data_IF_758359815622
#
_entry.id   IF_758359815622
#
_cell.length_a   1.000
_cell.length_b   1.000
_cell.length_c   1.000
_cell.angle_alpha   90.00
_cell.angle_beta   90.00
_cell.angle_gamma   90.00
#
_symmetry.space_group_name_H-M   'P 1'
#
loop_
_entity.id
_entity.type
_entity.pdbx_description
1 polymer ?
#
# COMPACT_ATOMS: atom_id res chain seq x y z
N UNK A 1 8.50 13.92 -1.01
CA UNK A 1 9.40 14.05 -1.56
C UNK A 1 9.48 15.26 -2.31
N UNK A 2 10.33 16.18 -3.04
CA UNK A 2 9.99 17.08 -4.24
C UNK A 2 9.73 16.26 -5.48
N UNK A 3 8.98 17.20 -6.30
CA UNK A 3 8.73 16.16 -7.47
C UNK A 3 9.32 15.97 -8.70
N UNK A 4 10.37 17.05 -8.51
CA UNK A 4 11.72 16.66 -9.19
C UNK A 4 12.59 15.16 -8.50
N UNK A 5 12.72 14.58 -7.60
CA UNK A 5 13.24 14.05 -7.41
C UNK A 5 12.55 12.62 -7.40
N UNK A 6 11.58 12.41 -7.96
CA UNK A 6 10.68 11.42 -8.45
C UNK A 6 10.85 11.31 -9.55
N UNK A 7 10.96 12.58 -10.60
CA UNK A 7 11.32 12.28 -12.18
C UNK A 7 12.50 11.65 -12.62
N UNK A 8 13.60 12.62 -11.46
CA UNK A 8 15.01 12.03 -11.72
C UNK A 8 15.54 10.40 -11.34
N UNK A 9 14.22 10.34 -10.39
CA UNK A 9 14.54 8.40 -9.93
C UNK A 9 13.90 7.71 -10.89
N UNK A 10 12.79 8.18 -11.34
CA UNK A 10 12.32 7.45 -12.48
C UNK A 10 13.07 7.44 -13.94
N UNK A 11 13.66 8.43 -14.21
CA UNK A 11 14.74 8.52 -15.58
C UNK A 11 15.95 7.68 -15.09
N UNK A 12 16.46 7.62 -13.73
CA UNK A 12 17.77 6.41 -13.51
C UNK A 12 17.08 5.31 -13.83
N UNK A 13 16.06 4.74 -13.39
CA UNK A 13 15.28 3.19 -13.51
C UNK A 13 15.80 2.87 -15.42
N UNK A 14 15.15 3.86 -15.58
CA UNK A 14 14.23 3.64 -17.11
C UNK A 14 15.92 3.87 -18.41
N UNK A 15 17.29 4.62 -17.67
CA UNK A 15 18.57 4.47 -17.89
C UNK A 15 18.79 3.32 -17.82
N UNK A 16 18.77 2.58 -16.50
CA UNK A 16 19.28 1.22 -15.83
C UNK A 16 18.83 -0.30 -16.78
N UNK A 17 17.36 0.19 -16.69
CA UNK A 17 16.89 -1.02 -16.66
C UNK A 17 15.96 -0.63 -18.06
N UNK A 18 15.60 -1.68 -18.95
CA UNK A 18 14.01 -1.77 -19.99
C UNK A 18 13.02 -2.19 -19.22
N UNK A 19 12.08 -1.09 -19.28
CA UNK A 19 11.37 -0.97 -18.82
C UNK A 19 9.88 -0.99 -19.88
N UNK A 20 9.37 -2.21 -19.79
CA UNK A 20 8.05 -2.64 -20.60
C UNK A 20 7.33 -1.62 -21.04
N UNK A 21 6.79 -1.87 -22.16
CA UNK A 21 5.66 -0.29 -22.77
C UNK A 21 4.61 -0.53 -21.94
N UNK A 22 4.22 -1.97 -21.54
CA UNK A 22 2.88 -1.72 -20.54
C UNK A 22 3.33 -2.57 -19.29
N UNK A 23 4.89 -2.00 -18.92
CA UNK A 23 5.02 -2.47 -17.89
C UNK A 23 3.90 -1.60 -16.78
N UNK A 24 3.14 -2.07 -14.99
CA UNK A 24 2.49 -1.52 -14.45
C UNK A 24 3.16 -0.81 -13.01
N UNK A 25 3.25 0.33 -13.05
CA UNK A 25 3.76 1.59 -12.47
C UNK A 25 3.48 1.79 -11.65
N UNK A 26 3.40 1.52 -10.42
CA UNK A 26 2.75 1.80 -9.09
C UNK A 26 3.26 2.71 -8.10
N UNK A 27 2.58 3.23 -7.21
CA UNK A 27 2.89 3.98 -5.78
C UNK A 27 1.98 3.90 -4.56
N UNK A 28 2.37 4.58 -3.65
CA UNK A 28 1.63 5.02 -2.37
C UNK A 28 1.30 5.92 -2.40
N UNK A 29 0.40 6.51 -1.94
CA UNK A 29 0.02 8.52 -2.17
C UNK A 29 -0.24 8.55 -0.61
N UNK A 30 -0.11 9.55 -0.03
CA UNK A 30 -0.97 10.55 1.18
C UNK A 30 -1.69 11.24 0.67
N UNK A 31 -2.86 11.36 0.73
CA UNK A 31 -3.59 12.48 -0.05
C UNK A 31 -3.40 13.45 0.19
N UNK A 32 -2.74 13.72 1.46
CA UNK A 32 -2.77 15.30 2.28
C UNK A 32 -1.49 15.98 1.48
N UNK A 33 -0.74 14.91 1.17
CA UNK A 33 0.85 16.22 0.51
C UNK A 33 0.91 15.61 -1.34
N UNK A 34 -0.34 15.02 -2.01
CA UNK A 34 -0.55 15.16 -2.95
C UNK A 34 -0.87 16.75 -4.04
N UNK A 35 0.14 17.07 -3.98
CA UNK A 35 0.01 18.59 -4.90
C UNK A 35 0.11 18.71 -6.15
N UNK A 36 -0.36 19.92 -6.92
CA UNK A 36 -0.42 19.19 -8.72
C UNK A 36 0.93 19.24 -9.22
N UNK A 37 2.55 20.05 -8.61
CA UNK A 37 3.68 19.71 -9.12
C UNK A 37 4.01 17.99 -8.95
N UNK A 38 3.28 17.59 -7.45
CA UNK A 38 3.46 16.19 -7.90
C UNK A 38 3.25 14.89 -8.66
N UNK A 39 1.63 15.56 -8.91
CA UNK A 39 0.67 14.47 -10.21
C UNK A 39 1.05 14.75 -10.79
N UNK A 40 1.46 15.82 -11.37
CA UNK A 40 2.48 15.95 -13.05
C UNK A 40 3.46 15.15 -13.10
N UNK A 41 4.33 15.30 -12.09
CA UNK A 41 5.66 14.13 -11.79
C UNK A 41 5.09 12.57 -12.04
N UNK A 42 4.50 12.00 -11.17
CA UNK A 42 3.25 10.88 -11.32
C UNK A 42 2.96 10.29 -13.16
N UNK A 43 2.02 11.55 -13.66
CA UNK A 43 1.74 11.48 -15.58
C UNK A 43 3.20 11.01 -16.06
N UNK A 44 4.20 12.04 -15.67
CA UNK A 44 5.37 11.90 -16.42
C UNK A 44 6.07 10.35 -16.15
N UNK A 45 6.40 10.00 -15.00
CA UNK A 45 7.15 8.98 -14.51
C UNK A 45 5.64 7.29 -15.33
N UNK A 46 4.43 8.22 -15.81
CA UNK A 46 3.97 7.11 -16.61
C UNK A 46 3.32 6.24 -15.41
N UNK A 47 3.16 6.97 -14.25
CA UNK A 47 2.10 6.05 -13.25
C UNK A 47 0.77 5.39 -13.53
N UNK A 48 0.45 4.21 -13.30
CA UNK A 48 -0.63 3.13 -13.99
C UNK A 48 -1.75 3.10 -12.59
N UNK A 49 -1.27 2.94 -11.66
CA UNK A 49 -1.87 2.46 -10.14
C UNK A 49 -1.42 3.13 -9.16
N UNK A 50 -2.03 3.49 -8.38
CA UNK A 50 -1.86 4.69 -6.96
C UNK A 50 -2.66 3.60 -6.01
N UNK A 51 -2.25 3.28 -4.62
CA UNK A 51 -3.06 3.30 -2.92
C UNK A 51 -2.82 4.39 -2.52
N UNK A 52 -3.41 4.74 -1.57
CA UNK A 52 -4.12 5.74 -1.18
C UNK A 52 -4.69 5.27 0.75
N UNK A 53 -3.83 5.90 0.82
CA UNK A 53 -3.94 6.03 2.07
C UNK A 53 -5.28 6.64 3.33
N UNK A 54 -6.22 6.01 3.36
CA UNK A 54 -7.53 6.58 3.68
C UNK A 54 -7.53 6.36 5.45
N UNK A 55 -7.62 4.79 5.30
CA UNK A 55 -7.45 4.70 6.46
C UNK A 55 -8.49 4.77 7.78
N UNK A 56 -8.94 5.97 8.18
CA UNK A 56 -10.79 6.17 8.47
C UNK A 56 -11.16 7.22 8.13
N UNK A 57 -12.34 7.52 7.83
CA UNK A 57 -13.03 9.12 7.95
C UNK A 57 -13.82 9.56 9.37
N UNK A 58 -13.33 8.92 10.39
CA UNK A 58 -14.08 8.86 11.66
C UNK A 58 -13.39 10.12 12.01
N UNK A 59 -13.33 11.50 12.41
CA UNK A 59 -12.47 12.26 12.64
C UNK A 59 -12.25 12.33 14.24
N UNK A 60 -12.90 11.99 14.93
CA UNK A 60 -12.29 11.16 16.21
C UNK A 60 -10.72 10.09 16.18
N UNK A 61 -11.23 9.24 15.53
CA UNK A 61 -9.82 8.46 14.99
C UNK A 61 -8.81 8.99 14.51
N UNK A 62 -9.35 9.97 13.70
CA UNK A 62 -8.33 11.04 12.83
C UNK A 62 -7.55 11.89 13.62
N UNK A 63 -8.08 12.19 14.53
CA UNK A 63 -7.40 12.86 15.63
C UNK A 63 -6.18 12.33 16.46
N UNK A 64 -6.96 11.08 16.84
CA UNK A 64 -6.22 10.36 17.55
C UNK A 64 -5.03 9.93 16.94
N UNK A 65 -4.96 9.28 15.93
CA UNK A 65 -3.90 9.12 14.86
C UNK A 65 -2.85 10.36 14.27
N UNK A 66 -3.50 11.36 14.60
CA UNK A 66 -2.34 12.58 13.92
C UNK A 66 -2.67 12.44 12.51
N UNK A 67 -3.75 11.72 11.72
CA UNK A 67 -4.10 11.92 10.58
C UNK A 67 -5.23 12.90 10.19
N UNK A 68 -5.19 14.05 10.30
CA UNK A 68 -6.40 14.79 9.60
C UNK A 68 -6.25 14.75 8.26
N UNK A 69 -7.33 13.97 7.54
CA UNK A 69 -7.76 13.72 6.35
C UNK A 69 -9.09 14.10 5.82
N UNK A 70 -9.70 14.98 5.20
CA UNK A 70 -10.56 15.27 5.12
C UNK A 70 -11.52 14.27 3.67
N UNK A 71 -12.94 13.81 3.28
CA UNK A 71 -13.61 13.43 2.57
C UNK A 71 -13.25 13.97 1.22
N UNK A 72 -13.38 15.66 0.82
CA UNK A 72 -13.26 16.45 0.05
C UNK A 72 -11.44 16.52 -0.60
N UNK A 73 -10.79 16.34 0.51
CA UNK A 73 -9.23 16.32 0.27
C UNK A 73 -9.14 15.08 -0.49
N UNK A 74 -9.39 13.93 -0.28
CA UNK A 74 -9.10 12.44 -0.71
C UNK A 74 -10.12 12.33 -1.91
N UNK A 75 -10.85 13.27 -2.59
CA UNK A 75 -12.07 13.02 -3.40
C UNK A 75 -10.59 14.09 -4.75
N UNK A 76 -10.83 14.96 -4.08
CA UNK A 76 -9.68 15.64 -5.22
C UNK A 76 -8.55 15.03 -5.21
N UNK A 77 -8.18 14.24 -4.81
CA UNK A 77 -6.89 13.41 -4.91
C UNK A 77 -6.58 12.30 -5.88
N UNK A 78 -8.30 11.64 -5.70
CA UNK A 78 -8.76 10.49 -6.56
C UNK A 78 -8.66 11.46 -8.11
N UNK A 79 -9.49 12.50 -8.18
CA UNK A 79 -9.84 13.29 -9.39
C UNK A 79 -8.39 13.70 -9.94
N UNK A 80 -7.24 14.38 -9.53
CA UNK A 80 -5.64 14.31 -9.87
C UNK A 80 -5.21 13.18 -10.43
N UNK A 81 -5.22 11.94 -9.89
CA UNK A 81 -4.32 10.68 -10.14
C UNK A 81 -5.45 10.27 -11.59
N UNK A 82 -6.87 10.37 -11.51
CA UNK A 82 -7.97 9.58 -12.67
C UNK A 82 -6.92 10.98 -13.83
N UNK A 83 -6.90 12.03 -13.59
CA UNK A 83 -6.71 13.28 -14.62
C UNK A 83 -5.19 12.79 -15.42
N UNK A 84 -4.08 12.80 -14.54
CA UNK A 84 -2.75 11.93 -14.70
C UNK A 84 -2.54 10.34 -15.22
N UNK A 85 -3.92 9.90 -15.97
CA UNK A 85 -3.60 8.85 -16.03
C UNK A 85 -3.89 7.84 -15.75
N UNK A 86 -3.85 7.56 -14.23
CA UNK A 86 -3.87 6.45 -13.00
C UNK A 86 -5.00 5.94 -13.11
N UNK A 87 -5.09 4.49 -13.78
CA UNK A 87 -6.03 3.86 -14.14
C UNK A 87 -6.56 2.89 -13.11
N UNK A 88 -5.63 2.63 -11.68
CA UNK A 88 -6.49 1.82 -10.88
C UNK A 88 -5.99 2.46 -9.40
N UNK A 89 -7.14 2.84 -9.11
CA UNK A 89 -7.04 3.89 -7.53
C UNK A 89 -7.27 2.63 -6.58
N UNK A 90 -6.49 2.16 -5.54
CA UNK A 90 -6.65 1.54 -4.52
C UNK A 90 -6.77 2.22 -3.12
N UNK A 91 -7.68 1.90 -2.28
CA UNK A 91 -7.97 2.58 -0.93
C UNK A 91 -6.99 1.46 -0.23
N UNK A 92 -6.71 2.42 1.17
CA UNK A 92 -5.94 1.25 2.19
C UNK A 92 -6.81 1.82 3.37
N UNK A 93 -7.46 1.26 4.16
CA UNK A 93 -8.78 0.98 5.00
C UNK A 93 -8.26 0.06 6.30
N UNK A 94 -8.33 0.92 7.23
CA UNK A 94 -7.79 0.13 8.47
C UNK A 94 -9.16 -0.18 9.90
N UNK A 95 -9.21 -1.24 9.96
CA UNK A 95 -10.05 -1.70 11.41
C UNK A 95 -9.08 -1.62 12.55
N UNK A 96 -9.66 -1.31 13.64
CA UNK A 96 -9.33 -1.51 15.14
C UNK A 96 -8.64 -0.70 15.53
N UNK A 97 -8.68 0.63 15.04
CA UNK A 97 -7.85 2.10 15.28
C UNK A 97 -8.54 2.12 16.89
N UNK A 98 -7.75 3.51 17.27
CA UNK A 98 -8.40 4.03 18.54
C UNK A 98 -9.80 4.31 18.37
N UNK A 99 -10.88 4.52 19.45
CA UNK A 99 -12.34 4.94 19.51
C UNK A 99 -12.78 4.48 18.19
N UNK A 100 -12.59 3.57 17.41
CA UNK A 100 -13.10 3.13 16.26
C UNK A 100 -14.26 2.09 16.56
N UNK A 101 -15.72 2.25 15.76
CA UNK A 101 -16.69 1.27 16.48
C UNK A 101 -17.24 0.67 14.76
N UNK A 102 -17.80 -0.24 15.14
CA UNK A 102 -18.37 -0.93 13.64
C UNK A 102 -19.61 -0.22 12.77
N UNK A 103 -19.87 0.91 13.50
CA UNK A 103 -20.63 1.81 12.72
C UNK A 103 -19.59 3.01 11.77
N UNK A 104 -18.63 3.33 13.06
CA UNK A 104 -18.12 4.57 12.19
C UNK A 104 -16.78 3.49 10.53
N UNK A 105 -16.58 2.37 10.91
CA UNK A 105 -15.94 1.03 10.06
C UNK A 105 -17.25 1.56 8.49
N UNK A 106 -18.10 0.73 8.93
CA UNK A 106 -19.35 1.31 8.05
C UNK A 106 -19.67 3.01 7.22
N UNK A 107 -19.39 3.47 8.20
CA UNK A 107 -19.64 4.65 7.50
C UNK A 107 -18.57 5.29 7.14
N UNK A 108 -17.36 5.11 7.36
CA UNK A 108 -16.18 5.38 6.65
C UNK A 108 -16.01 4.43 5.37
N UNK A 109 -16.68 3.18 5.42
CA UNK A 109 -16.55 2.64 3.76
C UNK A 109 -17.48 3.19 3.19
N UNK A 110 -18.77 3.77 3.30
CA UNK A 110 -19.63 4.22 2.46
C UNK A 110 -18.83 5.47 1.95
N UNK A 111 -18.04 6.47 2.32
CA UNK A 111 -17.55 7.40 1.56
C UNK A 111 -16.53 7.01 0.95
N UNK A 112 -15.69 5.96 1.55
CA UNK A 112 -14.88 5.09 0.60
C UNK A 112 -15.07 4.57 -1.42
N UNK A 113 -16.90 4.50 -0.75
CA UNK A 113 -17.26 3.74 -1.93
C UNK A 113 -18.07 5.12 -2.90
N UNK A 114 -18.59 6.11 -2.03
CA UNK A 114 -18.79 7.15 -3.46
C UNK A 114 -17.89 7.41 -3.85
N UNK A 115 -16.43 7.54 -3.59
CA UNK A 115 -14.97 7.78 -4.53
C UNK A 115 -14.95 6.65 -5.06
N UNK A 116 -15.80 5.99 -5.88
CA UNK A 116 -15.75 4.79 -6.83
C UNK A 116 -13.94 4.43 -7.07
N UNK A 117 -13.01 3.81 -5.65
CA UNK A 117 -12.04 3.26 -5.84
C UNK A 117 -12.37 2.07 -6.70
N UNK A 118 -11.11 1.41 -7.51
CA UNK A 118 -10.86 0.20 -8.30
C UNK A 118 -10.68 -0.78 -7.42
N UNK A 119 -9.98 -0.56 -6.19
CA UNK A 119 -9.91 -1.57 -5.00
C UNK A 119 -9.87 -0.96 -3.57
N UNK A 120 -10.53 -1.80 -2.73
CA UNK A 120 -10.40 -1.63 -1.46
C UNK A 120 -9.68 -2.37 -0.26
N UNK A 121 -8.44 -2.12 -0.48
CA UNK A 121 -7.58 -3.04 1.00
C UNK A 121 -8.35 -3.02 2.28
N UNK A 122 -8.31 -4.04 2.94
CA UNK A 122 -8.93 -3.13 4.39
C UNK A 122 -7.56 -4.72 5.28
N UNK A 123 -7.18 -3.56 6.08
CA UNK A 123 -5.62 -3.90 7.23
C UNK A 123 -6.68 -3.43 9.07
N UNK A 124 -5.96 -4.81 9.26
CA UNK A 124 -6.08 -4.61 10.85
C UNK A 124 -5.02 -3.86 11.52
N UNK A 125 -5.56 -3.01 12.15
CA UNK A 125 -4.30 -2.26 12.82
C UNK A 125 -3.40 -3.36 14.04
N UNK A 126 -2.19 -2.91 13.26
CA UNK A 126 -1.17 -3.86 14.29
C UNK A 126 -0.80 -2.67 15.30
N UNK A 127 -0.97 -3.14 17.04
CA UNK A 127 -0.80 -2.54 17.63
C UNK A 127 0.81 -3.01 18.36
N UNK A 128 1.97 -2.15 18.25
CA UNK A 128 3.31 -3.07 18.84
C UNK A 128 4.04 -1.69 19.09
N UNK A 129 3.75 -0.91 19.99
CA UNK A 129 4.52 0.16 20.48
C UNK A 129 5.86 -0.39 21.56
N UNK A 130 6.11 -1.62 21.64
CA UNK A 130 7.63 -1.94 21.91
C UNK A 130 8.19 -2.15 20.74
N UNK A 131 8.06 -2.42 19.48
CA UNK A 131 8.67 -1.87 17.82
C UNK A 131 8.37 -0.85 17.50
N UNK A 132 6.68 0.05 17.34
CA UNK A 132 6.84 1.26 16.27
C UNK A 132 6.51 2.31 17.67
N UNK A 133 7.83 2.61 18.52
CA UNK A 133 7.71 3.68 19.86
C UNK A 133 6.17 4.55 19.22
N UNK A 134 6.12 5.33 18.04
CA UNK A 134 5.07 6.61 17.37
C UNK A 134 4.28 6.13 18.30
N UNK A 135 3.25 4.68 18.14
CA UNK A 135 2.13 3.86 18.47
C UNK A 135 2.07 3.92 20.29
N UNK A 136 3.08 4.39 20.81
CA UNK A 136 3.15 4.59 22.51
C UNK A 136 2.00 6.25 22.81
N UNK A 137 1.99 6.98 21.81
CA UNK A 137 0.93 7.97 22.49
C UNK A 137 -0.50 7.75 21.84
N UNK A 138 -1.09 6.49 21.57
CA UNK A 138 -2.37 5.86 21.62
C UNK A 138 -2.52 4.99 22.95
N UNK A 139 -3.16 5.75 23.61
CA UNK A 139 -3.71 4.91 24.98
C UNK A 139 -4.55 3.35 24.88
N UNK A 140 -3.96 2.79 25.40
CA UNK A 140 -4.43 1.28 24.95
C UNK A 140 -5.84 1.12 25.47
N UNK A 141 -6.83 1.78 26.50
CA UNK A 141 -7.70 1.49 26.31
C UNK A 141 -8.84 2.41 25.77
N UNK A 142 -8.65 2.86 24.69
CA UNK A 142 -9.00 3.49 23.63
C UNK A 142 -9.37 2.61 22.52
N UNK A 143 -8.04 1.44 22.50
CA UNK A 143 -8.07 0.66 21.30
C UNK A 143 -9.74 -0.57 21.33
N UNK A 144 -10.47 -0.68 20.43
CA UNK A 144 -11.07 -1.96 20.53
C UNK A 144 -10.37 -3.17 21.19
N UNK A 145 -11.41 -3.99 22.05
CA UNK A 145 -11.00 -5.54 22.25
C UNK A 145 -10.75 -6.54 20.77
N UNK A 146 -10.15 -7.67 21.24
CA UNK A 146 -10.25 -8.69 20.42
C UNK A 146 -11.21 -8.96 19.97
N UNK A 147 -13.19 -9.09 20.66
CA UNK A 147 -13.93 -9.28 19.94
C UNK A 147 -14.70 -8.04 19.22
N UNK A 148 -14.09 -7.12 19.55
CA UNK A 148 -15.07 -5.97 18.83
C UNK A 148 -14.19 -5.68 17.52
N UNK A 149 -13.06 -5.98 17.26
CA UNK A 149 -11.87 -6.09 16.41
C UNK A 149 -12.45 -7.04 15.70
N UNK A 150 -12.86 -8.46 15.87
CA UNK A 150 -13.05 -9.73 15.09
C UNK A 150 -14.52 -9.31 14.31
N UNK A 151 -15.87 -8.21 15.14
CA UNK A 151 -16.66 -8.15 14.65
C UNK A 151 -16.71 -6.67 13.61
N UNK A 152 -15.44 -6.17 13.84
CA UNK A 152 -15.09 -4.99 12.65
C UNK A 152 -14.99 -5.55 11.43
N UNK A 153 -14.06 -6.24 11.63
CA UNK A 153 -13.56 -6.94 10.39
C UNK A 153 -14.66 -8.29 9.77
N UNK A 154 -15.50 -8.79 10.37
CA UNK A 154 -16.28 -9.70 9.49
C UNK A 154 -17.38 -8.78 8.71
N UNK A 155 -18.03 -7.87 9.69
CA UNK A 155 -19.14 -7.17 9.29
C UNK A 155 -18.60 -6.19 7.77
N UNK A 156 -17.29 -5.64 8.26
CA UNK A 156 -16.38 -5.18 6.74
C UNK A 156 -16.84 -5.54 5.76
N UNK A 157 -16.00 -7.45 5.64
CA UNK A 157 -15.77 -8.23 5.14
C UNK A 157 -17.05 -8.24 4.34
N UNK A 158 -18.12 -8.90 4.99
CA UNK A 158 -19.90 -8.84 4.19
C UNK A 158 -20.35 -8.08 4.11
N UNK A 159 -20.10 -6.17 4.59
CA UNK A 159 -20.36 -5.77 3.51
C UNK A 159 -19.73 -5.27 2.18
N UNK A 160 -18.75 -5.38 2.22
CA UNK A 160 -17.85 -5.77 0.80
C UNK A 160 -18.03 -6.87 -0.25
N UNK A 161 -18.66 -8.37 0.45
CA UNK A 161 -18.86 -9.06 -0.08
C UNK A 161 -20.04 -9.09 -0.89
N UNK A 162 -21.07 -8.28 -0.50
CA UNK A 162 -22.58 -7.58 -0.75
C UNK A 162 -22.48 -6.81 -2.25
N UNK A 163 -21.48 -6.07 -1.94
CA UNK A 163 -20.67 -5.33 -3.40
C UNK A 163 -20.03 -6.03 -4.44
N UNK A 164 -19.07 -7.16 -3.57
CA UNK A 164 -18.59 -7.60 -5.38
C UNK A 164 -19.83 -8.65 -5.91
N UNK A 165 -20.65 -9.02 -4.89
CA UNK A 165 -21.81 -9.87 -5.81
C UNK A 165 -22.97 -9.12 -6.55
N UNK A 166 -22.86 -7.77 -6.41
CA UNK A 166 -23.41 -6.75 -7.10
C UNK A 166 -23.05 -6.18 -8.62
N UNK A 167 -21.68 -6.56 -8.34
CA UNK A 167 -20.76 -6.52 -9.88
C UNK A 167 -19.87 -4.98 -9.78
N UNK A 168 -19.89 -4.13 -8.63
CA UNK A 168 -19.07 -3.30 -8.01
C UNK A 168 -17.49 -3.23 -8.44
N UNK A 169 -16.63 -4.93 -8.91
CA UNK A 169 -15.67 -4.48 -9.31
C UNK A 169 -15.62 -5.66 -10.18
N UNK A 170 -16.14 -5.13 -11.19
CA UNK A 170 -16.51 -6.54 -12.17
C UNK A 170 -15.40 -6.98 -13.42
N UNK A 171 -14.24 -5.82 -13.39
CA UNK A 171 -12.92 -6.43 -13.90
C UNK A 171 -11.68 -6.29 -13.24
N UNK A 172 -11.39 -7.38 -11.94
CA UNK A 172 -10.44 -7.08 -11.14
C UNK A 172 -9.40 -7.90 -11.61
N UNK A 173 -7.75 -8.03 -11.92
CA UNK A 173 -7.01 -8.53 -12.69
C UNK A 173 -6.61 -9.47 -11.64
N UNK A 174 -6.91 -9.60 -9.89
CA UNK A 174 -6.59 -10.42 -8.96
C UNK A 174 -7.39 -11.19 -8.76
N UNK A 175 -9.05 -11.18 -8.86
CA UNK A 175 -10.24 -11.85 -8.73
C UNK A 175 -9.79 -12.42 -9.80
N UNK A 176 -9.20 -12.15 -11.12
CA UNK A 176 -9.31 -13.07 -12.45
C UNK A 176 -7.89 -14.21 -12.23
N UNK A 177 -6.95 -13.30 -11.50
CA UNK A 177 -5.30 -14.56 -11.35
C UNK A 177 -5.75 -15.69 -10.11
N UNK A 178 -7.24 -15.53 -8.94
CA UNK A 178 -7.80 -15.90 -8.17
C UNK A 178 -8.53 -17.25 -8.72
N UNK A 179 -9.29 -16.85 -9.46
CA UNK A 179 -10.08 -17.95 -10.24
C UNK A 179 -8.99 -18.75 -11.11
N UNK A 180 -8.19 -18.30 -11.62
CA UNK A 180 -7.48 -19.31 -12.53
C UNK A 180 -6.64 -19.70 -11.69
N UNK A 181 -6.28 -19.94 -10.47
CA UNK A 181 -4.79 -20.35 -9.05
C UNK A 181 -3.69 -19.43 -9.67
N UNK A 182 -3.92 -18.58 -10.41
CA UNK A 182 -2.28 -18.03 -10.68
C UNK A 182 -2.01 -16.47 -9.45
N UNK A 183 -3.11 -16.29 -8.53
CA UNK A 183 -2.78 -15.35 -7.48
C UNK A 183 -1.22 -15.80 -6.68
N UNK A 184 -0.84 -14.78 -6.69
CA UNK A 184 0.66 -14.57 -5.88
C UNK A 184 0.71 -13.86 -5.10
N UNK A 185 1.31 -13.56 -3.77
CA UNK A 185 1.53 -13.09 -3.22
C UNK A 185 2.87 -12.68 -2.60
N UNK A 186 3.23 -10.54 -2.86
CA UNK A 186 4.54 -10.55 -2.44
C UNK A 186 4.81 -9.40 -1.30
N UNK A 187 5.36 -8.94 -1.05
CA UNK A 187 5.82 -7.69 0.30
C UNK A 187 4.51 -6.36 0.43
N UNK A 188 4.31 -6.53 -1.11
CA UNK A 188 3.52 -5.10 -1.24
C UNK A 188 1.91 -6.15 -1.41
N UNK A 189 1.78 -6.99 -1.13
CA UNK A 189 0.46 -7.97 -0.94
C UNK A 189 0.10 -8.54 -2.39
N UNK A 190 -1.00 -9.28 -2.37
CA UNK A 190 -1.77 -9.85 -3.83
C UNK A 190 -1.11 -9.25 -5.26
N UNK A 191 -0.58 -9.57 -6.18
CA UNK A 191 0.08 -9.94 -7.20
C UNK A 191 -0.81 -10.71 -7.88
N UNK A 192 -1.00 -10.33 -9.32
CA UNK A 192 -0.77 -11.24 -10.76
C UNK A 192 0.52 -10.87 -11.91
N UNK A 193 1.54 -11.08 -11.04
CA UNK A 193 3.03 -10.33 -11.28
C UNK A 193 3.23 -12.11 -11.92
N UNK A 194 3.95 -12.68 -12.89
CA UNK A 194 4.33 -13.72 -12.86
C UNK A 194 6.18 -13.68 -12.50
N UNK A 195 7.06 -12.56 -12.22
CA UNK A 195 7.99 -12.22 -12.18
C UNK A 195 8.50 -13.32 -11.32
N UNK A 196 10.12 -14.01 -11.05
CA UNK A 196 10.35 -15.15 -10.18
C UNK A 196 11.52 -14.35 -9.31
N UNK A 197 11.66 -12.99 -10.01
CA UNK A 197 12.45 -12.11 -9.30
C UNK A 197 12.27 -10.60 -8.81
N UNK A 198 12.30 -10.47 -7.69
CA UNK A 198 12.14 -9.52 -7.30
C UNK A 198 13.09 -8.39 -6.69
N UNK A 199 13.63 -7.12 -7.34
CA UNK A 199 14.76 -6.33 -6.70
C UNK A 199 14.31 -5.23 -5.97
N UNK A 200 14.47 -5.29 -4.37
CA UNK A 200 14.56 -4.15 -3.55
C UNK A 200 15.59 -3.59 -3.22
N UNK A 201 15.21 -2.12 -3.70
CA UNK A 201 16.05 -0.72 -3.83
C UNK A 201 15.54 0.04 -3.12
N UNK A 202 16.82 0.95 -1.79
CA UNK A 202 16.62 1.65 -0.77
C UNK A 202 16.74 0.53 0.32
N UNK A 203 16.85 1.76 1.35
CA UNK A 203 16.92 1.04 2.90
C UNK A 203 15.68 0.24 3.26
N UNK A 204 16.07 -0.57 4.30
CA UNK A 204 15.47 -2.20 4.34
C UNK A 204 14.65 -2.55 3.33
N UNK A 205 14.65 -2.26 2.24
CA UNK A 205 13.99 -3.29 0.90
C UNK A 205 14.23 -4.78 1.07
N UNK A 206 13.44 -5.26 0.89
CA UNK A 206 13.85 -6.70 0.69
C UNK A 206 13.39 -7.66 -0.68
N UNK A 207 14.22 -7.92 -1.10
CA UNK A 207 14.21 -8.94 -3.10
C UNK A 207 13.88 -9.93 -2.41
N UNK A 208 13.08 -10.42 -3.37
CA UNK A 208 13.07 -12.23 -3.67
C UNK A 208 13.89 -12.42 -5.01
N UNK A 209 14.12 -13.58 -4.59
CA UNK A 209 15.21 -14.17 -5.99
C UNK A 209 14.68 -15.99 -6.20
N UNK A 210 15.08 -16.44 -7.76
CA UNK A 210 14.54 -17.42 -7.63
C UNK A 210 14.71 -18.74 -6.65
N UNK A 211 15.98 -18.17 -5.52
CA UNK A 211 16.20 -18.84 -4.28
C UNK A 211 16.33 -18.64 -3.15
N UNK A 212 15.92 -17.72 -2.84
CA UNK A 212 15.82 -16.75 -1.29
C UNK A 212 15.69 -15.75 -1.44
N UNK A 213 15.33 -14.85 -0.23
CA UNK A 213 15.11 -13.42 -0.16
C UNK A 213 16.63 -12.98 0.26
N UNK A 214 16.69 -11.77 0.24
CA UNK A 214 17.38 -11.06 0.61
C UNK A 214 16.59 -9.83 0.90
N UNK A 215 17.95 -8.74 1.94
CA UNK A 215 17.37 -7.59 2.61
C UNK A 215 18.66 -6.36 2.60
N UNK A 216 18.44 -5.65 2.54
CA UNK A 216 19.13 -4.06 2.31
C UNK A 216 18.67 -3.59 4.08
N UNK A 217 20.43 -3.40 4.46
CA UNK A 217 20.39 -2.74 5.53
C UNK A 217 19.07 -1.91 5.77
N UNK A 218 18.79 -1.75 6.91
CA UNK A 218 17.72 -1.14 7.51
C UNK A 218 17.84 0.51 7.69
N UNK A 219 18.96 0.51 8.33
CA UNK A 219 19.34 2.06 8.90
C UNK A 219 19.55 2.78 7.44
N UNK A 220 18.96 3.93 7.41
CA UNK A 220 19.47 5.33 6.47
C UNK A 220 20.33 5.17 6.34
N UNK A 221 21.15 5.76 6.83
CA UNK A 221 22.74 6.25 7.25
C UNK A 221 23.14 4.75 6.79
N UNK A 222 23.35 4.04 7.12
CA UNK A 222 24.29 2.85 6.81
C UNK A 222 23.97 2.36 5.13
N UNK A 223 22.95 2.68 4.72
CA UNK A 223 22.45 2.23 3.43
C UNK A 223 23.30 3.34 2.73
N UNK A 224 22.94 4.45 3.26
CA UNK A 224 23.79 5.67 2.06
C UNK A 224 25.09 5.45 2.09
N UNK A 225 25.62 5.42 3.09
CA UNK A 225 27.23 5.08 3.75
C UNK A 225 27.98 3.77 2.84
N UNK A 226 27.13 2.65 2.58
CA UNK A 226 27.54 1.64 1.54
C UNK A 226 27.44 1.92 -0.05
N UNK A 227 26.21 2.10 -0.14
CA UNK A 227 26.24 3.24 -1.47
C UNK A 227 27.08 3.98 -1.97
N UNK A 228 27.51 4.96 -1.06
CA UNK A 228 28.73 6.18 -1.23
C UNK A 228 29.90 5.44 -1.32
N UNK A 229 30.51 4.07 -1.04
CA UNK A 229 31.56 3.32 -0.96
C UNK A 229 31.94 2.34 -2.35
N UNK A 230 30.55 2.48 -2.64
CA UNK A 230 30.31 1.53 -4.24
C UNK A 230 30.04 0.12 -3.76
N UNK A 231 29.64 -0.17 -2.72
CA UNK A 231 29.23 -1.50 -1.55
C UNK A 231 27.57 -2.14 -2.09
N UNK A 232 27.38 -3.43 -2.41
CA UNK A 232 25.89 -3.45 -1.83
C UNK A 232 25.39 -3.00 -0.78
N UNK A 233 23.89 -2.58 -0.52
CA UNK A 233 23.32 -2.45 0.62
C UNK A 233 22.53 -4.04 0.98
N UNK A 234 23.18 -4.94 0.72
CA UNK A 234 22.40 -6.10 1.35
C UNK A 234 23.18 -6.90 2.36
N UNK A 235 22.25 -6.99 3.36
CA UNK A 235 23.31 -7.35 4.69
C UNK A 235 22.55 -8.89 4.97
N UNK A 236 21.52 -9.03 4.56
CA UNK A 236 20.94 -10.60 4.90
C UNK A 236 20.19 -11.26 4.08
N UNK A 237 20.21 -12.43 3.97
CA UNK A 237 19.61 -13.44 2.50
C UNK A 237 19.19 -14.80 3.41
N UNK A 238 18.44 -15.13 3.08
CA UNK A 238 17.70 -16.43 3.73
C UNK A 238 17.40 -17.04 1.97
N UNK A 239 18.31 -18.34 1.96
CA UNK A 239 18.07 -19.38 0.67
C UNK A 239 17.22 -20.08 1.00
N UNK A 240 16.47 -20.47 -0.01
CA UNK A 240 15.07 -21.43 -0.01
C UNK A 240 15.94 -23.05 0.26
N UNK A 241 15.19 -23.95 1.17
CA UNK A 241 15.64 -24.68 1.06
C UNK A 241 14.78 -25.99 0.45
N UNK A 242 14.62 -27.66 -0.03
CA UNK A 242 13.78 -27.95 -1.09
C UNK A 242 12.54 -28.02 -0.38
N UNK A 243 12.19 -28.27 0.74
CA UNK A 243 10.82 -28.03 1.62
C UNK A 243 9.80 -26.18 1.20
N UNK A 244 11.29 -24.97 0.88
CA UNK A 244 10.40 -23.99 0.63
C UNK A 244 10.04 -23.80 -0.63
N UNK A 245 10.29 -24.74 -1.78
CA UNK A 245 10.19 -24.87 -2.87
C UNK A 245 8.45 -25.50 -3.48
N UNK A 246 7.77 -24.57 -4.31
CA UNK A 246 6.68 -25.19 -4.16
C UNK A 246 6.88 -26.64 -5.27
N UNK A 247 6.00 -28.06 -4.74
CA UNK A 247 5.92 -29.36 -5.36
C UNK A 247 5.73 -29.40 -6.58
#
# INVERSE_FOLDING_TARGET
MAPQLLVDLADALRYIFFVLPDAEIVVEVDPRTLTNDLTQALEYCGVTRASLGVQSFDPRVQRTINRLQGFEQTAAAVERLRRAGVRGINFDFLYGLPFQTVSSCLDSKVKCVELRPDRLSVFGYAHVPSFKKHQRKIAEESLPDSVVRHVQSETIAEALRGMCASGWFPDDALATAQRGGRLRRNFQGYTDDGADTLIGLGASAIGRMPHGFVQNVVAIRDYLNRIAEGRLATVKGYAFTEDDLPR
#
